data_IF_595461540722
#
_entry.id   IF_595461540722
#
_cell.length_a   1.000
_cell.length_b   1.000
_cell.length_c   1.000
_cell.angle_alpha   90.00
_cell.angle_beta   90.00
_cell.angle_gamma   90.00
#
_symmetry.space_group_name_H-M   'P 1'
#
loop_
_entity.id
_entity.type
_entity.pdbx_description
1 polymer ?
#
# COMPACT_ATOMS: atom_id res chain seq x y z
N UNK A 1 -28.72 -4.30 -21.79
CA UNK A 1 -28.63 -5.44 -22.68
C UNK A 1 -29.89 -5.49 -23.36
N UNK A 2 -29.40 -5.35 -24.63
CA UNK A 2 -29.99 -4.72 -25.91
C UNK A 2 -30.67 -6.23 -26.86
N UNK A 3 -31.35 -5.33 -27.81
CA UNK A 3 -31.26 -6.46 -29.13
C UNK A 3 -30.65 -7.80 -29.36
N UNK A 4 -29.63 -7.44 -29.68
CA UNK A 4 -27.95 -8.38 -29.67
C UNK A 4 -28.43 -9.90 -29.11
N UNK A 5 -28.99 -9.43 -27.63
CA UNK A 5 -28.91 -10.68 -27.19
C UNK A 5 -29.59 -12.11 -27.63
N UNK A 6 -30.97 -11.20 -28.48
CA UNK A 6 -31.50 -12.09 -29.30
C UNK A 6 -31.68 -12.67 -30.28
N UNK A 7 -30.54 -11.91 -31.36
CA UNK A 7 -29.92 -12.31 -32.30
C UNK A 7 -30.10 -13.80 -33.05
N UNK A 8 -29.29 -14.59 -32.43
CA UNK A 8 -28.83 -15.99 -32.41
C UNK A 8 -30.39 -16.75 -32.29
N UNK A 9 -31.03 -15.95 -31.04
CA UNK A 9 -32.47 -17.17 -31.40
C UNK A 9 -33.36 -16.54 -32.89
N UNK A 10 -33.10 -15.94 -33.41
CA UNK A 10 -33.84 -15.76 -34.38
C UNK A 10 -32.99 -15.87 -36.04
N UNK A 11 -31.60 -16.03 -36.24
CA UNK A 11 -31.22 -16.31 -36.84
C UNK A 11 -30.30 -17.55 -36.97
N UNK A 12 -30.30 -18.24 -36.17
CA UNK A 12 -29.77 -19.38 -36.36
C UNK A 12 -30.36 -20.73 -37.04
N UNK A 13 -32.08 -20.42 -37.24
CA UNK A 13 -32.85 -21.16 -37.21
C UNK A 13 -32.84 -21.18 -38.96
N UNK A 14 -32.17 -19.98 -39.64
CA UNK A 14 -32.07 -19.71 -40.89
C UNK A 14 -30.96 -19.98 -41.87
N UNK A 15 -31.16 -20.57 -42.99
CA UNK A 15 -30.28 -21.19 -43.45
C UNK A 15 -29.09 -19.85 -43.59
N UNK A 16 -27.92 -20.24 -43.36
CA UNK A 16 -26.72 -19.17 -43.20
C UNK A 16 -26.92 -18.56 -42.01
N UNK A 17 -27.68 -17.86 -41.31
CA UNK A 17 -27.91 -17.09 -39.93
C UNK A 17 -26.81 -17.87 -38.82
N UNK A 18 -26.29 -18.75 -39.03
CA UNK A 18 -25.04 -19.48 -38.34
C UNK A 18 -24.19 -18.24 -38.26
N UNK A 19 -23.70 -18.16 -39.36
CA UNK A 19 -22.47 -17.50 -39.99
C UNK A 19 -22.54 -16.22 -39.69
N UNK A 20 -23.70 -15.92 -39.92
CA UNK A 20 -23.75 -13.83 -39.86
C UNK A 20 -23.90 -13.86 -38.01
N UNK A 21 -23.99 -14.70 -37.66
CA UNK A 21 -23.99 -14.70 -35.76
C UNK A 21 -22.53 -14.60 -35.42
N UNK A 22 -21.62 -15.35 -36.05
CA UNK A 22 -20.78 -15.83 -35.70
C UNK A 22 -19.79 -14.60 -36.13
N UNK A 23 -20.17 -14.05 -37.52
CA UNK A 23 -19.46 -12.88 -38.00
C UNK A 23 -19.52 -11.45 -37.20
N UNK A 24 -20.97 -11.57 -36.24
CA UNK A 24 -21.27 -10.40 -35.74
C UNK A 24 -20.36 -10.65 -34.39
N UNK A 25 -20.09 -12.04 -33.67
CA UNK A 25 -19.73 -12.40 -32.16
C UNK A 25 -18.26 -11.89 -32.85
N UNK A 26 -17.65 -11.63 -33.46
CA UNK A 26 -16.21 -11.84 -33.89
C UNK A 26 -15.82 -10.25 -34.04
N UNK A 27 -16.95 -9.47 -34.59
CA UNK A 27 -16.72 -8.23 -34.47
C UNK A 27 -17.11 -7.15 -33.70
N UNK A 28 -17.63 -8.15 -32.85
CA UNK A 28 -18.03 -7.18 -31.68
C UNK A 28 -17.21 -7.37 -30.59
N UNK A 29 -16.95 -8.77 -30.78
CA UNK A 29 -15.95 -9.19 -29.40
C UNK A 29 -14.46 -8.33 -30.06
N UNK A 30 -14.39 -8.46 -31.56
CA UNK A 30 -12.77 -7.42 -31.92
C UNK A 30 -12.89 -6.34 -31.38
N UNK A 31 -14.18 -5.16 -31.17
CA UNK A 31 -14.55 -3.94 -30.80
C UNK A 31 -14.23 -4.24 -29.52
N UNK A 32 -14.73 -5.23 -28.46
CA UNK A 32 -14.51 -5.14 -27.05
C UNK A 32 -13.28 -5.21 -26.67
N UNK A 33 -12.27 -6.34 -26.92
CA UNK A 33 -11.22 -6.26 -26.77
C UNK A 33 -10.09 -5.15 -26.91
N UNK A 34 -10.40 -4.32 -28.19
CA UNK A 34 -9.44 -3.22 -28.26
C UNK A 34 -9.77 -2.11 -28.35
N UNK A 35 -10.85 -1.77 -27.30
CA UNK A 35 -11.20 -0.54 -26.52
C UNK A 35 -11.67 -0.87 -25.09
N UNK A 36 -10.72 -1.54 -24.59
CA UNK A 36 -11.16 -1.14 -22.84
C UNK A 36 -10.49 -0.31 -22.26
N UNK A 37 -11.49 0.24 -21.39
CA UNK A 37 -11.42 1.32 -20.97
C UNK A 37 -11.94 1.05 -19.21
N UNK A 38 -10.33 0.62 -18.67
CA UNK A 38 -9.89 1.10 -17.18
C UNK A 38 -10.47 2.51 -16.31
N UNK A 39 -10.87 1.70 -15.11
CA UNK A 39 -11.64 2.44 -14.13
C UNK A 39 -10.34 3.12 -13.38
N UNK A 40 -10.24 4.60 -13.15
CA UNK A 40 -9.27 4.58 -12.58
C UNK A 40 -9.18 4.45 -11.13
N UNK A 41 -8.52 3.13 -10.67
CA UNK A 41 -8.57 2.70 -8.99
C UNK A 41 -7.26 2.27 -8.98
N UNK A 42 -6.05 2.86 -8.00
CA UNK A 42 -5.21 2.32 -7.11
C UNK A 42 -5.25 2.72 -6.10
N UNK A 43 -5.07 1.25 -5.07
CA UNK A 43 -5.63 1.71 -3.76
C UNK A 43 -3.90 1.68 -2.79
N UNK A 44 -2.98 1.00 -3.75
CA UNK A 44 -1.65 0.76 -2.85
C UNK A 44 -0.14 1.47 -3.93
N UNK A 45 0.92 0.43 -3.54
CA UNK A 45 1.77 0.82 -4.35
C UNK A 45 1.86 0.10 -5.96
N UNK A 46 0.78 -1.16 -6.68
CA UNK A 46 0.79 -1.18 -7.94
C UNK A 46 -0.01 -0.26 -8.18
N UNK A 47 -0.43 0.55 -8.36
CA UNK A 47 -1.17 1.85 -8.57
C UNK A 47 -0.31 2.39 -9.51
N UNK A 48 1.16 2.54 -8.73
CA UNK A 48 2.10 3.42 -9.17
C UNK A 48 2.95 2.65 -10.43
N UNK A 49 2.88 1.21 -10.37
CA UNK A 49 3.54 0.68 -11.27
C UNK A 49 2.46 0.46 -12.74
N UNK A 50 0.73 0.44 -12.32
CA UNK A 50 -0.09 0.68 -13.26
C UNK A 50 -0.22 2.15 -13.66
N UNK A 51 0.51 3.38 -13.58
CA UNK A 51 0.30 4.77 -13.88
C UNK A 51 1.99 4.32 -14.80
N UNK A 52 3.07 3.39 -14.35
CA UNK A 52 4.02 2.72 -15.22
C UNK A 52 3.52 2.84 -16.48
N UNK A 53 2.79 1.75 -16.06
CA UNK A 53 2.08 0.94 -17.86
C UNK A 53 1.50 2.08 -18.68
N UNK A 54 1.44 2.98 -18.39
CA UNK A 54 0.19 4.43 -18.97
C UNK A 54 1.52 4.83 -19.56
N UNK A 55 2.63 5.19 -18.90
CA UNK A 55 3.29 6.30 -19.22
C UNK A 55 4.13 5.69 -20.94
N UNK A 56 4.94 6.76 -21.34
CA UNK A 56 5.47 6.46 -22.62
C UNK A 56 6.17 5.71 -23.28
N UNK A 57 7.06 4.81 -22.36
CA UNK A 57 7.78 3.62 -22.16
C UNK A 57 7.10 2.30 -22.45
N UNK A 58 5.94 2.47 -21.96
CA UNK A 58 5.00 1.02 -21.73
C UNK A 58 3.77 1.30 -23.20
N UNK A 59 3.49 2.19 -22.77
CA UNK A 59 2.23 3.14 -23.82
C UNK A 59 0.88 2.24 -23.78
N UNK A 60 0.25 2.06 -22.73
CA UNK A 60 -0.85 1.09 -22.69
C UNK A 60 -2.24 1.44 -23.79
N UNK A 61 -2.08 2.70 -24.18
CA UNK A 61 -2.78 2.90 -25.38
C UNK A 61 -2.30 2.70 -26.79
N UNK A 62 -1.23 1.64 -26.76
CA UNK A 62 -1.22 0.89 -28.20
C UNK A 62 -2.11 -0.32 -27.93
N UNK A 63 -2.61 -0.58 -27.18
CA UNK A 63 -3.76 -2.04 -26.69
C UNK A 63 -5.16 -1.47 -26.60
N UNK A 64 -5.42 0.34 -26.78
CA UNK A 64 -6.46 0.64 -26.70
C UNK A 64 -7.27 0.86 -25.43
N UNK A 65 -6.45 0.99 -24.40
CA UNK A 65 -6.80 1.02 -22.99
C UNK A 65 -6.10 2.08 -22.08
N UNK A 66 -5.67 3.29 -23.03
CA UNK A 66 -5.20 4.52 -22.63
C UNK A 66 -6.26 5.36 -21.71
N UNK A 67 -7.70 5.27 -21.89
CA UNK A 67 -8.51 6.12 -21.19
C UNK A 67 -8.88 5.67 -20.34
N UNK A 68 -7.98 5.40 -19.36
CA UNK A 68 -8.40 5.68 -17.49
C UNK A 68 -9.47 6.81 -17.55
N UNK A 69 -10.70 6.28 -17.20
CA UNK A 69 -11.81 6.99 -17.23
C UNK A 69 -11.80 6.81 -15.49
N UNK A 70 -12.54 8.16 -15.02
CA UNK A 70 -12.51 8.57 -13.79
C UNK A 70 -14.17 8.13 -12.66
N UNK A 71 -14.74 7.85 -13.79
CA UNK A 71 -16.21 7.50 -14.09
C UNK A 71 -16.53 6.16 -13.80
N UNK A 72 -17.09 5.17 -13.06
CA UNK A 72 -17.34 4.02 -13.53
C UNK A 72 -18.36 3.84 -14.43
N UNK A 73 -19.30 4.65 -15.03
CA UNK A 73 -20.55 4.89 -15.83
C UNK A 73 -19.83 4.65 -17.17
N UNK A 74 -18.71 4.53 -17.44
CA UNK A 74 -18.00 5.33 -18.92
C UNK A 74 -16.68 4.12 -18.62
N UNK A 75 -16.50 3.32 -17.83
CA UNK A 75 -15.52 1.85 -17.73
C UNK A 75 -16.11 0.80 -17.94
N UNK A 76 -15.15 -0.34 -18.44
CA UNK A 76 -15.49 -1.31 -18.83
C UNK A 76 -14.81 -2.14 -18.04
N UNK A 77 -13.79 -2.41 -17.80
CA UNK A 77 -12.56 -2.74 -17.31
C UNK A 77 -11.92 -2.28 -15.56
N UNK A 78 -12.12 -2.83 -14.24
CA UNK A 78 -12.40 -2.59 -13.13
C UNK A 78 -10.56 -3.57 -13.03
N UNK A 79 -8.98 -2.38 -12.91
CA UNK A 79 -7.59 -3.11 -11.98
C UNK A 79 -8.23 -3.01 -10.82
N UNK A 80 -8.28 -3.77 -9.94
CA UNK A 80 -7.98 -3.77 -8.45
C UNK A 80 -6.46 -3.53 -8.55
N UNK A 81 -5.67 -2.62 -8.14
CA UNK A 81 -4.64 -2.40 -8.09
C UNK A 81 -3.62 -1.89 -6.89
N UNK A 82 -3.54 -2.60 -5.98
CA UNK A 82 -2.97 -3.01 -4.35
C UNK A 82 -4.25 -3.45 -3.50
N UNK A 83 -3.46 -2.95 -2.41
CA UNK A 83 -4.48 -3.75 -1.04
C UNK A 83 -5.39 -3.12 -0.56
N UNK A 84 -6.45 -4.30 -0.93
CA UNK A 84 -7.98 -4.08 -0.39
C UNK A 84 -8.42 -3.89 1.00
N UNK A 85 -8.69 -3.14 1.81
CA UNK A 85 -8.65 -2.45 3.27
C UNK A 85 -10.81 -2.78 3.59
N UNK A 86 -11.06 -3.95 4.59
CA UNK A 86 -12.50 -3.80 4.95
C UNK A 86 -13.19 -2.81 4.56
N UNK A 87 -12.62 -1.37 4.89
CA UNK A 87 -13.47 -0.36 4.45
C UNK A 87 -13.44 -0.03 3.47
N UNK A 88 -12.84 0.07 2.38
CA UNK A 88 -13.37 -0.15 1.21
C UNK A 88 -13.58 -1.07 0.27
N UNK A 89 -14.04 -2.03 0.95
CA UNK A 89 -14.85 -3.31 0.05
C UNK A 89 -15.94 -2.99 0.09
N UNK A 90 -16.65 -2.19 0.49
CA UNK A 90 -18.64 -1.36 0.01
C UNK A 90 -18.16 -0.60 -1.37
N UNK A 91 -17.28 0.02 -1.46
CA UNK A 91 -17.20 1.06 -2.04
C UNK A 91 -16.67 0.23 -3.20
N UNK A 92 -15.34 -0.67 -3.16
CA UNK A 92 -15.37 -1.36 -4.50
C UNK A 92 -16.74 -2.51 -5.28
N UNK A 93 -17.58 -3.08 -4.10
CA UNK A 93 -18.88 -3.35 -4.72
C UNK A 93 -19.33 -2.46 -5.48
N UNK A 94 -19.66 -1.46 -4.70
CA UNK A 94 -20.93 -0.26 -5.31
C UNK A 94 -20.12 0.20 -6.90
N UNK A 95 -18.63 0.80 -7.02
CA UNK A 95 -17.96 0.83 -7.72
C UNK A 95 -18.33 -0.25 -8.95
N UNK A 96 -18.40 -1.56 -8.94
CA UNK A 96 -18.62 -2.73 -9.70
C UNK A 96 -19.57 -3.11 -10.34
N UNK A 97 -20.86 -2.70 -8.91
CA UNK A 97 -22.33 -2.86 -9.23
C UNK A 97 -22.48 -1.55 -10.52
N UNK A 98 -22.12 -0.62 -10.72
CA UNK A 98 -22.12 1.24 -11.33
C UNK A 98 -21.41 0.56 -12.78
N UNK A 99 -20.61 -0.33 -13.21
CA UNK A 99 -20.07 0.02 -14.20
C UNK A 99 -21.14 -1.14 -15.37
N UNK A 100 -21.22 -0.51 -16.45
CA UNK A 100 -22.57 -1.55 -17.19
C UNK A 100 -21.62 -2.39 -17.77
N UNK A 101 -22.59 -3.63 -17.66
CA UNK A 101 -21.93 -4.55 -19.08
C UNK A 101 -21.92 -4.59 -20.49
N UNK A 102 -21.12 -4.90 -21.04
CA UNK A 102 -20.13 -5.97 -20.58
C UNK A 102 -18.96 -5.26 -19.46
N UNK A 103 -18.38 -5.74 -18.28
CA UNK A 103 -17.28 -5.64 -17.30
C UNK A 103 -16.61 -6.81 -17.12
N UNK A 104 -15.73 -6.12 -17.14
CA UNK A 104 -14.48 -7.35 -16.65
C UNK A 104 -13.50 -6.37 -15.46
N UNK A 105 -12.92 -7.42 -14.27
CA UNK A 105 -12.10 -7.36 -13.16
C UNK A 105 -10.67 -8.15 -13.35
N UNK A 106 -9.84 -7.49 -13.15
CA UNK A 106 -8.23 -7.60 -13.16
C UNK A 106 -7.89 -7.22 -11.58
N UNK A 107 -7.42 -8.29 -10.92
CA UNK A 107 -7.02 -8.30 -9.67
C UNK A 107 -5.38 -7.94 -9.73
N UNK A 108 -4.86 -6.97 -9.50
CA UNK A 108 -3.20 -6.74 -9.83
C UNK A 108 -2.65 -6.69 -8.31
N UNK A 109 -1.83 -7.75 -8.32
CA UNK A 109 -0.75 -8.05 -7.30
C UNK A 109 -0.94 -8.53 -6.06
N UNK A 110 -0.21 -8.94 -5.26
CA UNK A 110 -0.59 -10.21 -3.96
C UNK A 110 -1.77 -9.54 -3.05
N UNK A 111 -1.30 -8.04 -2.76
CA UNK A 111 -2.20 -7.36 -1.54
C UNK A 111 -3.67 -8.08 -2.44
N UNK A 112 -4.27 -8.00 -3.79
CA UNK A 112 -5.40 -7.84 -4.60
C UNK A 112 -5.98 -9.38 -4.42
N UNK A 113 -4.69 -10.38 -4.70
CA UNK A 113 -5.10 -11.92 -5.21
C UNK A 113 -5.51 -12.59 -3.86
N UNK A 114 -4.75 -12.03 -2.62
CA UNK A 114 -5.18 -13.22 -1.31
C UNK A 114 -4.23 -12.26 -0.44
N UNK A 115 -4.45 -10.83 0.18
CA UNK A 115 -3.98 -10.32 1.09
C UNK A 115 -2.61 -10.10 0.71
N UNK A 116 -1.85 -11.05 0.34
CA UNK A 116 -0.05 -10.26 -0.08
C UNK A 116 0.37 -10.34 1.55
N UNK A 117 1.23 -9.75 1.42
CA UNK A 117 2.35 -9.36 3.03
C UNK A 117 1.57 -9.27 4.12
N UNK A 118 -0.18 -8.66 3.65
CA UNK A 118 -0.83 -8.36 4.90
C UNK A 118 -1.94 -9.62 5.65
N UNK A 119 -1.37 -10.80 5.16
CA UNK A 119 -2.25 -12.28 5.18
C UNK A 119 -2.42 -12.53 6.48
N UNK A 120 -1.00 -12.44 7.32
CA UNK A 120 -0.96 -13.27 8.11
C UNK A 120 -1.77 -12.06 9.68
N UNK A 121 -1.63 -11.19 9.57
CA UNK A 121 -1.47 -10.04 11.13
C UNK A 121 -2.25 -8.93 10.63
N UNK A 122 -2.80 -8.50 9.77
CA UNK A 122 -3.54 -7.18 9.49
C UNK A 122 -5.69 -7.37 9.48
N UNK A 123 -5.76 -7.31 10.72
CA UNK A 123 -7.29 -7.46 10.61
C UNK A 123 -8.24 -6.71 9.77
N UNK A 124 -7.37 -5.72 8.69
CA UNK A 124 -7.93 -4.27 8.50
C UNK A 124 -7.82 -5.11 6.43
N UNK A 125 -7.01 -5.59 6.08
CA UNK A 125 -7.60 -6.62 5.07
C UNK A 125 -8.06 -7.54 4.59
N UNK A 126 -8.77 -7.07 3.32
CA UNK A 126 -9.55 -8.31 2.53
C UNK A 126 -8.39 -9.26 1.97
N UNK A 127 -8.88 -10.81 2.40
CA UNK A 127 -8.22 -11.29 1.81
C UNK A 127 -8.59 -12.26 0.60
N UNK A 128 -8.47 -11.22 -0.29
CA UNK A 128 -8.63 -11.66 -2.23
C UNK A 128 -10.00 -10.72 -2.57
N UNK A 129 -9.54 -10.32 -3.61
CA UNK A 129 -10.22 -9.27 -4.47
C UNK A 129 -11.70 -10.45 -4.72
N UNK A 130 -11.36 -11.23 -4.95
CA UNK A 130 -12.52 -12.23 -5.30
C UNK A 130 -13.83 -12.84 -4.75
N UNK A 131 -13.65 -12.38 -3.53
CA UNK A 131 -14.60 -12.47 -2.06
C UNK A 131 -15.45 -11.09 -2.05
N UNK A 132 -14.76 -9.91 -2.89
CA UNK A 132 -16.04 -8.99 -2.84
C UNK A 132 -16.58 -8.69 -4.50
N UNK A 133 -15.82 -9.11 -5.23
CA UNK A 133 -16.19 -9.06 -7.03
C UNK A 133 -15.43 -10.15 -7.85
N UNK A 134 -16.18 -10.76 -8.60
CA UNK A 134 -15.65 -11.25 -9.49
C UNK A 134 -14.68 -11.29 -10.26
N UNK A 135 -13.30 -11.86 -10.13
CA UNK A 135 -11.96 -11.71 -10.80
C UNK A 135 -11.82 -12.31 -11.89
N UNK A 136 -11.61 -11.55 -13.56
CA UNK A 136 -11.21 -12.21 -14.83
C UNK A 136 -9.95 -12.79 -14.81
N UNK A 137 -9.17 -12.23 -14.45
CA UNK A 137 -7.54 -12.29 -14.05
C UNK A 137 -6.57 -11.55 -13.09
N UNK A 138 -5.75 -12.72 -12.59
CA UNK A 138 -5.16 -12.07 -11.89
C UNK A 138 -3.95 -12.58 -12.15
N UNK A 139 -3.01 -11.25 -11.63
CA UNK A 139 -1.72 -10.25 -12.70
C UNK A 139 -0.37 -10.98 -10.80
N UNK A 140 0.21 -11.81 -10.96
CA UNK A 140 1.10 -11.71 -9.59
C UNK A 140 1.88 -11.26 -9.75
N UNK A 141 2.48 -10.46 -8.08
CA UNK A 141 3.30 -9.19 -7.94
C UNK A 141 3.24 -8.80 -6.77
N UNK A 142 4.40 -8.10 -6.04
CA UNK A 142 4.52 -7.33 -5.16
C UNK A 142 5.47 -5.88 -5.28
N UNK A 143 5.49 -4.88 -6.14
CA UNK A 143 3.84 -4.79 -7.23
C UNK A 143 4.75 -5.63 -8.39
N UNK A 144 3.45 -6.14 -9.17
CA UNK A 144 3.70 -6.68 -10.24
C UNK A 144 4.54 -5.27 -11.23
N UNK A 145 5.89 -6.04 -11.86
CA UNK A 145 6.08 -5.27 -13.61
C UNK A 145 4.95 -4.90 -14.34
N UNK A 146 5.12 -3.36 -15.21
CA UNK A 146 4.50 -3.24 -16.02
C UNK A 146 4.10 -3.88 -17.16
N UNK A 147 5.32 -4.91 -17.22
CA UNK A 147 5.00 -5.75 -18.53
C UNK A 147 4.21 -7.03 -18.07
N UNK A 148 4.19 -7.43 -16.68
CA UNK A 148 3.29 -8.59 -16.86
C UNK A 148 1.52 -7.86 -16.37
N UNK A 149 1.59 -6.58 -16.34
CA UNK A 149 0.53 -6.01 -16.44
C UNK A 149 -0.22 -6.28 -18.12
N UNK A 150 0.67 -5.86 -18.57
CA UNK A 150 0.47 -5.58 -20.30
C UNK A 150 0.02 -7.53 -20.75
N UNK A 151 0.81 -8.01 -20.13
CA UNK A 151 0.63 -9.54 -20.51
C UNK A 151 -0.76 -9.90 -19.64
N UNK A 152 -1.12 -9.66 -18.97
CA UNK A 152 -2.45 -9.69 -18.03
C UNK A 152 -3.81 -9.33 -18.97
N UNK A 153 -3.13 -8.10 -19.56
CA UNK A 153 -4.55 -7.30 -20.29
C UNK A 153 -4.82 -8.42 -21.82
N UNK A 154 -3.39 -9.03 -22.57
CA UNK A 154 -3.64 -9.62 -23.67
C UNK A 154 -4.45 -10.82 -23.06
N UNK A 155 -4.49 -11.65 -22.22
CA UNK A 155 -4.78 -12.73 -21.76
C UNK A 155 -6.53 -12.03 -21.42
N UNK A 156 -6.90 -11.35 -20.71
CA UNK A 156 -8.17 -10.62 -20.47
C UNK A 156 -8.42 -10.47 -22.19
N UNK A 157 -8.35 -10.10 -23.07
CA UNK A 157 -8.14 -9.67 -24.85
C UNK A 157 -8.40 -10.86 -25.57
N UNK A 158 -7.65 -12.28 -25.22
CA UNK A 158 -8.00 -13.71 -25.55
C UNK A 158 -9.19 -14.06 -24.76
N UNK A 159 -9.41 -14.09 -23.56
CA UNK A 159 -10.96 -13.99 -23.00
C UNK A 159 -12.12 -13.95 -23.95
N UNK A 160 -11.94 -12.35 -23.70
CA UNK A 160 -13.14 -11.21 -24.62
C UNK A 160 -13.44 -12.18 -26.18
N UNK A 161 -12.12 -12.13 -26.69
CA UNK A 161 -12.56 -12.65 -28.00
C UNK A 161 -13.13 -14.05 -28.17
N UNK A 162 -12.92 -15.22 -27.25
CA UNK A 162 -13.68 -16.26 -27.49
C UNK A 162 -15.24 -16.32 -26.67
N UNK A 163 -15.99 -15.15 -26.25
CA UNK A 163 -17.14 -14.59 -26.24
C UNK A 163 -17.76 -15.24 -26.87
N UNK A 164 -19.16 -15.48 -26.85
CA UNK A 164 -20.01 -15.36 -27.86
C UNK A 164 -21.84 -14.82 -27.31
N UNK A 165 -22.56 -14.59 -28.45
CA UNK A 165 -23.72 -13.94 -28.28
C UNK A 165 -24.98 -15.23 -27.84
N UNK A 166 -24.30 -16.25 -28.02
CA UNK A 166 -25.10 -17.65 -27.67
C UNK A 166 -24.86 -18.09 -26.38
N UNK A 167 -24.02 -17.76 -25.81
CA UNK A 167 -23.41 -17.67 -24.29
C UNK A 167 -22.97 -16.42 -23.71
N UNK A 168 -24.53 -15.42 -23.43
CA UNK A 168 -24.34 -14.00 -23.47
C UNK A 168 -23.23 -14.04 -21.92
N UNK A 169 -22.58 -12.82 -22.13
CA UNK A 169 -21.56 -12.14 -20.77
C UNK A 169 -22.43 -12.10 -19.53
N UNK A 170 -22.11 -12.94 -18.92
CA UNK A 170 -22.45 -12.81 -17.25
C UNK A 170 -21.95 -12.45 -16.48
N UNK A 171 -22.17 -11.87 -14.94
CA UNK A 171 -21.10 -12.13 -14.34
C UNK A 171 -20.76 -13.30 -13.47
N UNK A 172 -19.75 -13.32 -13.31
CA UNK A 172 -18.87 -14.47 -12.99
C UNK A 172 -19.38 -14.78 -11.14
N UNK A 173 -19.36 -16.13 -10.70
CA UNK A 173 -19.54 -16.23 -9.20
C UNK A 173 -18.28 -15.54 -8.30
N UNK A 174 -18.89 -14.91 -7.25
CA UNK A 174 -17.51 -14.43 -6.30
C UNK A 174 -17.04 -15.92 -5.56
N UNK A 175 -15.53 -15.92 -5.75
CA UNK A 175 -14.84 -16.83 -5.19
C UNK A 175 -15.00 -16.53 -3.61
N UNK A 176 -15.57 -17.03 -3.00
CA UNK A 176 -14.77 -16.70 -1.58
C UNK A 176 -14.64 -17.78 -0.72
N UNK A 177 -13.61 -18.84 -1.75
CA UNK A 177 -13.08 -20.00 -0.82
C UNK A 177 -11.81 -19.29 -0.34
N UNK A 178 -11.66 -19.70 1.22
CA UNK A 178 -10.35 -19.44 1.92
C UNK A 178 -8.61 -19.96 1.24
N UNK A 179 -8.13 -18.81 0.44
CA UNK A 179 -7.00 -18.96 0.14
C UNK A 179 -5.92 -19.21 1.66
N UNK A 180 -6.66 -20.30 1.63
CA UNK A 180 -5.58 -21.08 3.03
C UNK A 180 -3.89 -20.52 3.05
N UNK A 181 -3.12 -21.07 3.72
CA UNK A 181 -1.80 -21.00 3.59
C UNK A 181 -0.69 -21.65 2.37
N UNK A 182 -1.53 -21.10 1.07
CA UNK A 182 -0.55 -22.35 -0.04
C UNK A 182 0.93 -22.63 0.43
N UNK A 183 1.56 -21.50 1.05
CA UNK A 183 3.14 -21.69 1.45
C UNK A 183 3.19 -22.67 2.47
N UNK A 184 2.72 -22.66 3.42
CA UNK A 184 2.60 -23.81 4.52
C UNK A 184 1.93 -24.86 3.86
N UNK A 185 0.82 -25.24 2.75
CA UNK A 185 0.65 -26.05 2.00
C UNK A 185 1.95 -26.87 1.41
N UNK A 186 2.48 -26.31 0.55
CA UNK A 186 3.79 -26.51 -0.57
C UNK A 186 4.46 -26.74 0.57
N UNK A 187 5.36 -26.31 1.69
CA UNK A 187 5.72 -26.72 2.19
C UNK A 187 6.16 -28.03 3.07
N UNK A 188 4.61 -28.95 3.53
CA UNK A 188 4.46 -29.76 3.64
C UNK A 188 4.20 -30.92 2.87
N UNK A 189 3.68 -30.94 1.54
CA UNK A 189 3.75 -31.15 0.28
C UNK A 189 5.41 -31.53 -0.33
N UNK A 190 6.00 -30.53 0.05
CA UNK A 190 7.37 -30.78 -0.37
C UNK A 190 8.33 -31.92 0.79
N UNK A 191 7.99 -31.50 2.07
CA UNK A 191 8.42 -32.27 3.06
C UNK A 191 8.12 -33.86 2.81
N UNK A 192 6.88 -34.34 2.37
CA UNK A 192 6.27 -35.21 1.96
C UNK A 192 7.32 -35.50 0.98
N UNK A 193 7.14 -34.95 -0.48
CA UNK A 193 8.13 -35.38 -1.68
C UNK A 193 9.36 -36.49 -0.61
N UNK A 194 9.98 -35.20 -0.31
CA UNK A 194 11.68 -35.48 0.54
C UNK A 194 11.55 -36.95 1.03
N UNK A 195 10.23 -36.97 1.66
CA UNK A 195 10.53 -38.34 2.53
C UNK A 195 10.30 -39.55 1.82
N UNK A 196 9.20 -39.28 0.52
CA UNK A 196 9.29 -40.60 -0.28
C UNK A 196 10.36 -40.55 -1.03
N UNK A 197 11.54 -39.51 -1.24
CA UNK A 197 12.50 -39.91 -2.34
C UNK A 197 13.75 -40.75 -1.10
N UNK A 198 14.05 -40.11 0.16
CA UNK A 198 14.69 -40.28 1.10
C UNK A 198 14.25 -42.07 1.22
N UNK A 199 13.37 -42.67 1.26
CA UNK A 199 12.71 -43.90 1.56
C UNK A 199 12.53 -44.81 -0.09
N UNK A 200 12.54 -44.33 -1.10
CA UNK A 200 13.10 -44.68 -2.56
C UNK A 200 14.60 -45.17 -2.69
N UNK A 201 15.21 -44.02 -2.25
CA UNK A 201 16.71 -44.05 -1.97
C UNK A 201 17.71 -44.88 -1.23
N UNK A 202 16.56 -45.62 0.16
CA UNK A 202 17.27 -46.34 1.38
C UNK A 202 16.65 -47.93 0.08
N UNK A 203 15.52 -47.61 -0.22
CA UNK A 203 15.01 -49.34 -0.45
C UNK A 203 15.98 -49.18 -2.03
N UNK A 204 16.19 -48.65 -2.82
CA UNK A 204 17.26 -48.80 -3.55
C UNK A 204 18.80 -48.56 -3.70
N UNK A 205 19.00 -48.40 -2.03
CA UNK A 205 20.69 -48.96 -1.75
C UNK A 205 20.45 -50.17 -1.17
N UNK A 206 19.22 -50.20 -0.45
CA UNK A 206 19.66 -51.86 0.14
C UNK A 206 19.24 -52.78 -0.94
N UNK A 207 18.50 -52.67 -2.02
CA UNK A 207 18.18 -53.49 -3.14
C UNK A 207 19.48 -53.91 -4.18
N UNK A 208 20.26 -52.44 -4.10
CA UNK A 208 21.69 -52.69 -4.92
C UNK A 208 22.43 -53.16 -3.94
N UNK A 209 22.94 -53.07 -2.59
CA UNK A 209 23.42 -53.70 -1.64
C UNK A 209 23.44 -55.74 -1.97
N UNK A 210 21.79 -55.78 -1.52
CA UNK A 210 22.13 -57.13 -1.85
C UNK A 210 21.97 -57.76 -3.01
N UNK A 211 21.92 -57.61 -4.23
CA UNK A 211 22.91 -57.57 -5.48
C UNK A 211 24.28 -57.78 -5.96
N UNK A 212 24.57 -56.69 -4.67
CA UNK A 212 26.54 -56.85 -5.19
C UNK A 212 27.01 -56.32 -4.04
N UNK A 213 26.72 -57.27 -3.31
CA UNK A 213 27.35 -58.07 -2.11
C UNK A 213 28.99 -58.03 -1.44
N UNK A 214 29.62 -57.83 -2.84
CA UNK A 214 30.61 -57.54 -3.19
C UNK A 214 31.35 -56.37 -3.34
N UNK A 215 30.80 -55.39 -3.73
CA UNK A 215 30.79 -54.28 -3.98
C UNK A 215 31.11 -53.09 -2.74
N UNK A 216 32.40 -52.56 -3.20
CA UNK A 216 33.01 -51.57 -2.39
C UNK A 216 33.04 -50.02 -3.15
N UNK A 217 31.93 -49.63 -2.97
CA UNK A 217 31.77 -48.10 -3.41
C UNK A 217 33.33 -47.29 -2.87
N UNK A 218 34.07 -47.07 -3.81
CA UNK A 218 35.39 -46.51 -3.87
C UNK A 218 34.81 -44.70 -3.86
N UNK A 219 34.03 -44.42 -4.16
CA UNK A 219 32.92 -43.37 -4.17
C UNK A 219 32.54 -42.85 -3.27
N UNK A 220 32.63 -41.49 -2.58
CA UNK A 220 32.05 -41.04 -1.71
C UNK A 220 31.75 -39.89 -2.06
N UNK A 221 30.16 -39.73 -2.13
CA UNK A 221 29.26 -38.74 -1.92
C UNK A 221 30.15 -37.72 -1.54
N UNK A 222 30.16 -36.62 -2.61
CA UNK A 222 30.94 -35.11 -2.22
C UNK A 222 29.48 -34.19 -1.85
N UNK A 223 29.27 -34.00 -0.38
CA UNK A 223 28.49 -32.93 -0.53
C UNK A 223 28.35 -31.89 -1.31
N UNK A 224 27.83 -31.42 -2.36
CA UNK A 224 28.51 -30.36 -2.66
C UNK A 224 28.10 -28.98 -1.84
N UNK A 225 29.10 -28.16 -1.61
CA UNK A 225 29.04 -27.91 -0.66
C UNK A 225 28.13 -25.85 -1.75
N UNK A 226 27.40 -25.34 -1.40
CA UNK A 226 26.40 -24.56 -1.76
C UNK A 226 27.44 -23.39 -1.93
N UNK A 227 28.26 -22.84 -3.42
CA UNK A 227 28.82 -21.65 -3.05
C UNK A 227 27.79 -20.38 -2.24
N UNK A 228 28.63 -20.06 -1.17
CA UNK A 228 28.49 -19.37 -0.49
C UNK A 228 28.52 -17.74 -1.25
N UNK A 229 27.47 -17.24 -2.11
CA UNK A 229 28.14 -15.92 -2.97
C UNK A 229 28.84 -15.20 -2.09
N UNK A 230 30.12 -14.61 -2.74
CA UNK A 230 30.23 -13.40 -2.27
C UNK A 230 29.81 -12.71 -1.46
N UNK A 231 30.13 -12.66 -0.10
CA UNK A 231 29.58 -11.37 0.34
C UNK A 231 30.20 -10.25 0.26
N UNK A 232 29.40 -9.62 -0.57
CA UNK A 232 29.42 -8.19 -1.15
C UNK A 232 29.75 -7.49 -0.45
N UNK A 233 30.72 -6.68 0.05
CA UNK A 233 31.48 -5.88 1.31
C UNK A 233 29.88 -4.52 1.48
N UNK A 234 29.09 -4.69 2.33
CA UNK A 234 28.54 -3.71 2.44
C UNK A 234 29.37 -2.55 2.84
N UNK A 235 29.43 -1.19 1.43
CA UNK A 235 29.96 -0.05 1.93
C UNK A 235 29.33 0.69 2.83
N UNK A 236 30.01 0.55 4.11
CA UNK A 236 29.16 1.76 4.88
C UNK A 236 28.94 2.90 4.71
N UNK A 237 27.37 3.69 4.58
CA UNK A 237 27.57 4.92 4.35
C UNK A 237 28.44 5.75 4.79
N UNK A 238 29.17 6.86 4.35
CA UNK A 238 29.52 8.00 5.06
C UNK A 238 28.69 8.85 6.27
N UNK A 239 28.93 8.69 7.35
CA UNK A 239 27.89 9.13 8.25
C UNK A 239 28.39 10.55 8.12
N UNK A 240 26.94 11.82 7.77
CA UNK A 240 27.12 13.16 7.26
C UNK A 240 26.78 13.93 9.20
N UNK A 241 27.16 14.46 9.50
CA UNK A 241 27.19 15.32 9.89
C UNK A 241 27.47 15.16 11.62
N UNK A 242 27.09 16.32 12.50
CA UNK A 242 27.45 15.93 13.91
C UNK A 242 26.83 14.83 14.59
N UNK A 243 27.15 14.32 16.23
CA UNK A 243 26.91 13.23 16.43
C UNK A 243 25.32 13.74 17.36
N UNK A 244 24.99 12.66 16.91
CA UNK A 244 23.35 12.69 17.98
C UNK A 244 23.58 13.58 19.33
N UNK A 245 25.29 13.22 20.01
CA UNK A 245 25.05 13.75 21.38
C UNK A 245 25.64 15.53 21.22
N UNK A 246 26.07 15.71 20.46
CA UNK A 246 26.49 16.98 19.99
C UNK A 246 25.16 17.47 19.62
N UNK A 247 24.64 17.02 18.61
CA UNK A 247 23.32 18.22 18.16
C UNK A 247 22.60 18.35 19.69
N UNK A 248 22.08 17.04 20.33
CA UNK A 248 21.41 17.21 21.85
C UNK A 248 21.78 18.30 22.76
N UNK A 249 23.58 18.48 22.31
CA UNK A 249 24.30 19.33 23.67
C UNK A 249 23.49 20.76 23.43
N UNK A 250 23.77 20.66 22.10
CA UNK A 250 23.57 22.56 21.34
C UNK A 250 22.44 22.71 21.64
N UNK A 251 21.03 21.66 21.71
CA UNK A 251 19.80 22.06 21.83
C UNK A 251 19.45 22.55 23.62
N UNK A 252 20.23 21.53 24.51
CA UNK A 252 20.65 21.80 25.94
C UNK A 252 21.17 23.13 26.09
N UNK A 253 22.03 23.74 25.78
CA UNK A 253 22.47 24.79 26.27
C UNK A 253 21.78 25.96 26.12
N UNK A 254 20.34 26.10 25.48
CA UNK A 254 19.53 27.24 26.00
C UNK A 254 17.97 26.78 26.31
N UNK A 255 17.69 25.26 26.22
CA UNK A 255 16.79 24.95 26.95
C UNK A 255 16.70 23.73 27.31
N UNK A 256 16.62 23.68 28.56
CA UNK A 256 17.72 22.41 29.56
C UNK A 256 16.37 21.34 29.95
N UNK A 257 15.07 21.94 29.82
CA UNK A 257 13.94 21.06 30.31
C UNK A 257 13.44 20.36 28.84
N UNK A 258 14.68 20.01 27.64
CA UNK A 258 14.31 19.61 26.69
C UNK A 258 15.26 18.14 26.51
N UNK A 259 14.36 16.76 26.55
CA UNK A 259 14.60 15.64 26.63
C UNK A 259 14.81 14.39 25.44
N UNK A 260 15.22 13.31 25.31
CA UNK A 260 14.91 12.60 24.33
C UNK A 260 13.55 11.48 24.31
N UNK A 261 12.80 11.24 23.39
CA UNK A 261 11.59 10.44 23.40
C UNK A 261 11.91 9.24 23.41
N UNK A 262 11.32 8.81 24.67
CA UNK A 262 11.52 6.81 24.92
C UNK A 262 12.86 6.59 25.40
N UNK A 263 13.46 7.41 25.89
CA UNK A 263 15.42 7.31 26.26
C UNK A 263 16.02 7.68 26.95
N UNK A 264 16.37 7.52 28.22
CA UNK A 264 17.28 8.44 29.30
C UNK A 264 18.44 8.63 28.80
N UNK A 265 18.49 9.87 28.78
CA UNK A 265 20.12 10.76 28.40
C UNK A 265 21.14 10.31 29.02
N UNK A 266 21.71 9.24 28.29
CA UNK A 266 23.07 8.50 28.62
C UNK A 266 24.13 8.11 27.33
N UNK A 267 24.90 8.40 27.64
CA UNK A 267 26.31 8.40 26.78
C UNK A 267 26.13 7.01 26.21
N UNK A 268 25.70 5.77 26.65
CA UNK A 268 25.44 4.61 26.29
C UNK A 268 24.02 4.73 25.19
N UNK A 269 23.01 5.58 25.27
CA UNK A 269 22.58 6.15 24.45
C UNK A 269 22.38 6.45 23.13
N UNK A 270 23.70 7.90 23.56
CA UNK A 270 24.04 8.49 22.15
C UNK A 270 25.09 7.45 21.44
N UNK A 271 25.86 6.65 22.00
CA UNK A 271 26.57 5.77 21.23
C UNK A 271 26.21 5.06 20.52
N UNK A 272 24.93 4.11 21.20
CA UNK A 272 24.08 3.00 20.09
C UNK A 272 23.46 3.83 18.66
N UNK A 273 23.57 5.71 18.86
CA UNK A 273 22.86 5.96 17.88
C UNK A 273 23.67 6.36 16.56
N UNK A 274 23.30 6.82 15.25
CA UNK A 274 23.99 6.73 14.04
C UNK A 274 23.51 8.49 13.95
N UNK A 275 25.08 8.96 13.44
CA UNK A 275 23.96 10.46 13.29
C UNK A 275 23.63 10.73 11.61
N UNK A 276 23.56 10.21 11.10
CA UNK A 276 22.32 10.02 10.11
C UNK A 276 20.91 10.08 10.26
N UNK A 277 20.61 9.19 11.11
CA UNK A 277 19.23 8.97 12.52
C UNK A 277 18.98 10.38 12.67
N UNK A 278 17.45 10.36 12.55
CA UNK A 278 16.81 11.27 13.43
C UNK A 278 17.12 11.35 14.84
N UNK A 279 17.09 12.26 15.55
CA UNK A 279 17.13 12.75 16.54
C UNK A 279 15.74 13.09 17.51
N UNK A 280 15.16 12.09 18.30
CA UNK A 280 13.70 12.58 18.74
C UNK A 280 13.65 13.47 20.10
N UNK A 281 13.47 14.59 19.84
CA UNK A 281 13.70 15.33 21.10
C UNK A 281 12.54 15.83 21.63
N UNK A 282 12.31 15.86 22.59
CA UNK A 282 10.70 15.94 23.41
C UNK A 282 11.01 17.64 23.50
N UNK A 283 10.25 18.38 23.72
CA UNK A 283 9.97 19.36 23.99
C UNK A 283 8.89 20.33 24.32
N UNK A 284 8.58 21.05 25.08
CA UNK A 284 7.63 21.97 25.79
C UNK A 284 6.71 22.48 24.98
N UNK A 285 5.76 22.97 25.06
CA UNK A 285 4.99 23.53 24.30
C UNK A 285 5.10 25.16 23.80
N UNK A 286 5.92 25.62 25.24
CA UNK A 286 6.15 27.06 25.54
C UNK A 286 7.57 27.11 24.62
N UNK A 287 8.31 26.10 24.39
CA UNK A 287 9.74 26.30 24.19
C UNK A 287 9.80 26.08 22.60
N UNK A 288 9.02 24.87 21.96
CA UNK A 288 9.04 24.92 20.94
C UNK A 288 9.21 25.41 19.98
N UNK A 289 8.27 26.78 19.51
CA UNK A 289 8.68 27.83 18.51
C UNK A 289 10.10 28.49 18.63
N UNK A 290 10.73 28.77 19.81
CA UNK A 290 11.78 28.89 20.11
C UNK A 290 12.97 28.46 19.94
N UNK A 291 12.61 27.15 20.12
CA UNK A 291 13.85 26.08 19.98
C UNK A 291 13.70 25.79 18.37
N UNK A 292 12.82 25.46 17.92
CA UNK A 292 12.93 25.53 16.01
C UNK A 292 13.60 26.72 15.54
N UNK A 293 13.42 27.78 16.03
CA UNK A 293 13.90 28.91 15.38
C UNK A 293 15.41 29.31 15.69
N UNK A 294 16.07 28.41 17.15
CA UNK A 294 17.34 28.62 17.69
C UNK A 294 18.32 27.72 16.73
N UNK A 295 17.58 26.26 16.67
CA UNK A 295 18.30 25.43 16.00
C UNK A 295 18.16 25.88 14.26
N UNK A 296 17.35 26.24 13.41
CA UNK A 296 17.30 26.86 12.07
C UNK A 296 18.99 27.69 12.24
N UNK A 297 18.84 28.94 13.04
CA UNK A 297 19.32 30.13 13.00
C UNK A 297 21.16 29.58 13.50
N UNK A 298 21.15 28.81 14.37
CA UNK A 298 22.37 28.34 15.11
C UNK A 298 23.32 27.91 13.68
N UNK A 299 24.86 28.56 14.03
CA UNK A 299 25.27 28.10 12.13
C UNK A 299 26.16 26.89 12.52
N UNK A 300 25.72 25.62 13.39
CA UNK A 300 26.44 24.42 13.78
C UNK A 300 25.37 23.54 13.40
N UNK A 301 23.91 23.67 13.61
CA UNK A 301 22.60 23.02 12.90
C UNK A 301 22.15 23.07 11.96
N UNK A 302 22.43 24.63 11.20
CA UNK A 302 21.32 25.28 10.50
C UNK A 302 19.62 24.40 9.86
N UNK A 303 19.24 24.16 10.66
CA UNK A 303 18.12 23.06 10.52
C UNK A 303 17.52 24.59 9.76
N UNK A 304 17.05 24.39 8.27
CA UNK A 304 16.75 24.72 7.32
C UNK A 304 15.41 24.22 6.36
N UNK A 305 15.35 23.11 6.25
CA UNK A 305 14.42 22.32 5.91
C UNK A 305 13.46 21.76 6.60
N UNK A 306 12.26 21.88 6.67
CA UNK A 306 11.42 21.57 7.27
C UNK A 306 10.82 20.28 6.51
N UNK A 307 10.66 18.50 6.52
CA UNK A 307 10.68 17.70 5.85
C UNK A 307 9.10 17.31 6.48
N UNK A 308 8.68 17.52 7.47
CA UNK A 308 7.04 17.25 7.65
C UNK A 308 6.67 17.23 8.84
N UNK A 309 5.30 18.39 9.03
CA UNK A 309 4.61 18.26 10.14
C UNK A 309 3.63 17.03 10.25
N UNK A 310 3.43 16.09 11.32
CA UNK A 310 2.57 15.23 11.39
C UNK A 310 2.00 14.86 12.69
N UNK A 311 0.55 14.35 13.35
CA UNK A 311 0.49 13.72 14.17
C UNK A 311 0.39 12.43 14.76
N UNK A 312 0.41 11.68 15.57
CA UNK A 312 0.32 11.01 16.28
C UNK A 312 -1.21 10.54 17.39
N UNK A 313 -2.34 10.43 17.48
CA UNK A 313 -3.24 10.59 18.17
C UNK A 313 -3.06 8.91 19.57
N UNK A 314 -2.66 9.87 20.71
CA UNK A 314 -2.83 8.81 21.44
C UNK A 314 -4.30 8.71 22.71
N UNK A 315 -4.60 8.20 23.80
CA UNK A 315 -5.82 7.84 24.53
C UNK A 315 -6.01 9.38 24.89
N UNK A 316 -4.99 9.63 25.55
CA UNK A 316 -4.67 10.76 26.73
C UNK A 316 -4.13 12.22 25.59
N UNK A 317 -3.46 12.31 24.94
CA UNK A 317 -2.53 13.03 24.68
C UNK A 317 -2.75 13.12 22.96
N UNK A 318 -2.29 14.26 22.24
CA UNK A 318 -1.45 14.17 20.55
C UNK A 318 0.31 14.31 20.81
N UNK A 319 0.56 13.41 20.06
CA UNK A 319 2.40 13.38 20.04
C UNK A 319 2.32 14.68 18.52
N UNK A 320 2.62 16.03 18.30
CA UNK A 320 2.82 16.70 17.48
C UNK A 320 4.15 16.54 16.88
N UNK A 321 4.55 15.96 15.57
CA UNK A 321 6.24 15.99 15.45
C UNK A 321 6.38 16.84 14.18
N UNK A 322 7.68 17.95 14.22
CA UNK A 322 8.01 18.19 13.43
C UNK A 322 9.49 17.87 12.49
N UNK A 323 9.75 17.22 11.64
CA UNK A 323 10.56 16.85 10.86
C UNK A 323 11.74 17.74 10.27
N UNK A 324 12.31 18.34 11.29
CA UNK A 324 13.57 18.89 10.73
C UNK A 324 14.85 18.37 9.77
N UNK A 325 15.28 19.46 9.02
CA UNK A 325 16.80 18.54 8.43
C UNK A 325 17.82 19.69 8.09
N UNK A 326 18.69 19.91 8.14
CA UNK A 326 20.15 20.70 7.66
C UNK A 326 20.25 20.26 6.22
N UNK A 327 19.97 21.27 5.30
CA UNK A 327 20.05 20.73 3.76
C UNK A 327 21.42 20.51 3.34
N UNK A 328 22.41 21.68 4.25
CA UNK A 328 23.86 21.71 3.97
C UNK A 328 24.81 20.43 4.65
N UNK A 329 24.17 19.95 6.18
CA UNK A 329 25.06 19.56 6.70
C UNK A 329 24.51 17.69 7.48
N UNK A 330 22.86 18.04 6.81
CA UNK A 330 22.79 16.64 6.82
C UNK A 330 22.08 15.78 8.28
N UNK A 331 22.39 16.91 9.17
CA UNK A 331 21.50 16.76 10.64
C UNK A 331 20.25 16.65 9.98
N UNK A 332 19.38 15.31 11.11
CA UNK A 332 18.03 15.59 11.24
C UNK A 332 17.58 15.44 12.74
N UNK A 333 16.60 15.99 12.64
CA UNK A 333 15.83 16.24 14.30
C UNK A 333 14.35 16.48 14.22
N UNK A 334 13.84 15.28 14.83
CA UNK A 334 12.19 15.28 15.40
C UNK A 334 12.02 16.44 16.59
N UNK A 335 11.29 17.38 16.41
CA UNK A 335 10.97 17.93 17.68
C UNK A 335 9.29 17.91 17.67
N UNK A 336 9.31 16.84 18.83
CA UNK A 336 8.01 16.11 19.40
C UNK A 336 7.66 17.16 20.74
N UNK A 337 6.15 17.31 20.39
CA UNK A 337 5.47 17.88 21.78
C UNK A 337 4.46 16.62 21.79
N UNK A 338 4.37 16.48 23.06
CA UNK A 338 3.30 15.94 23.63
C UNK A 338 2.08 16.39 24.32
N UNK A 339 0.93 17.01 23.76
CA UNK A 339 0.02 17.79 23.57
C UNK A 339 -1.05 16.96 24.72
N UNK A 340 -1.29 17.22 25.72
CA UNK A 340 -2.95 16.97 26.46
C UNK A 340 -4.08 17.22 25.95
N UNK A 341 -5.34 16.39 25.70
CA UNK A 341 -6.23 16.86 25.00
C UNK A 341 -7.07 17.50 25.79
N UNK A 342 -8.17 18.27 25.79
CA UNK A 342 -8.75 18.67 27.04
C UNK A 342 -9.78 18.33 27.00
N UNK A 343 -9.68 17.82 28.48
CA UNK A 343 -10.81 16.94 29.17
C UNK A 343 -11.91 17.63 29.53
N UNK A 344 -12.00 19.04 29.39
CA UNK A 344 -13.53 19.42 29.98
C UNK A 344 -14.12 19.65 28.68
N UNK A 345 -14.15 19.24 27.84
CA UNK A 345 -15.24 18.78 26.79
C UNK A 345 -15.87 17.31 26.76
N UNK A 346 -16.96 17.48 26.65
CA UNK A 346 -17.84 16.13 26.71
C UNK A 346 -17.32 15.24 25.87
N UNK A 347 -17.30 14.06 26.39
CA UNK A 347 -16.96 12.86 25.05
C UNK A 347 -17.63 12.74 24.20
N UNK A 348 -19.31 13.24 23.94
CA UNK A 348 -19.79 13.17 22.67
C UNK A 348 -20.10 14.12 21.43
N UNK A 349 -18.48 15.13 22.51
CA UNK A 349 -18.25 16.17 21.32
C UNK A 349 -16.89 16.46 20.68
N UNK A 350 -16.47 15.36 21.54
CA UNK A 350 -14.11 15.41 21.27
C UNK A 350 -14.47 15.18 19.91
N UNK A 351 -14.91 14.32 19.27
CA UNK A 351 -14.41 14.07 17.82
C UNK A 351 -14.67 15.12 16.79
N UNK A 352 -15.11 15.79 17.00
CA UNK A 352 -15.80 17.42 16.53
C UNK A 352 -15.16 18.37 16.76
N UNK A 353 -14.30 18.41 18.53
CA UNK A 353 -13.64 19.92 19.01
C UNK A 353 -12.17 19.91 18.21
N UNK A 354 -11.75 21.35 18.98
CA UNK A 354 -10.42 21.26 18.72
C UNK A 354 -9.89 20.76 20.15
N UNK A 355 -9.29 19.91 20.58
CA UNK A 355 -8.97 19.26 21.74
C UNK A 355 -7.51 19.49 22.22
N UNK A 356 -6.91 20.22 21.71
CA UNK A 356 -5.59 20.64 21.84
C UNK A 356 -4.88 21.70 20.55
N UNK A 357 -3.62 22.39 20.69
CA UNK A 357 -3.22 23.56 20.18
C UNK A 357 -1.60 23.40 20.35
N UNK A 358 -1.10 24.24 19.64
CA UNK A 358 0.80 24.01 19.63
C UNK A 358 0.89 25.59 18.56
N UNK A 359 2.00 26.29 18.74
CA UNK A 359 2.73 27.39 18.38
C UNK A 359 2.88 26.78 16.70
N UNK A 360 2.48 27.40 15.75
CA UNK A 360 2.69 27.32 14.42
C UNK A 360 4.71 27.44 14.04
N UNK A 361 4.70 26.68 13.19
CA UNK A 361 6.30 27.24 12.59
C UNK A 361 6.38 27.73 10.93
N UNK A 362 5.10 28.09 10.68
CA UNK A 362 4.69 28.41 9.52
C UNK A 362 5.42 29.89 9.34
N UNK A 363 5.80 30.47 10.26
CA UNK A 363 6.11 31.85 9.93
C UNK A 363 8.02 31.63 10.22
N UNK A 364 8.45 30.57 10.59
CA UNK A 364 9.66 30.03 9.89
C UNK A 364 10.21 29.10 9.34
N UNK A 365 9.05 28.10 8.27
CA UNK A 365 9.38 27.21 7.28
C UNK A 365 7.95 27.67 6.57
N UNK A 366 7.99 28.24 5.36
CA UNK A 366 6.98 28.52 4.31
C UNK A 366 6.13 26.94 4.16
N UNK A 367 6.91 25.92 4.30
CA UNK A 367 6.38 25.10 4.05
C UNK A 367 5.51 24.13 4.97
N UNK A 368 5.82 24.53 6.20
CA UNK A 368 4.93 24.45 7.54
C UNK A 368 3.25 25.08 7.28
N UNK A 369 2.88 25.45 6.73
CA UNK A 369 1.69 26.22 6.08
C UNK A 369 0.74 25.36 5.45
N UNK A 370 1.13 24.22 4.64
CA UNK A 370 0.74 23.18 4.57
C UNK A 370 0.01 22.06 5.01
N UNK A 371 1.38 21.62 5.59
CA UNK A 371 1.57 20.64 7.02
C UNK A 371 1.14 20.99 8.07
N UNK A 372 0.69 22.40 8.51
CA UNK A 372 -0.20 22.70 9.82
C UNK A 372 -1.17 22.38 9.29
N UNK A 373 -1.77 22.43 8.20
CA UNK A 373 -3.20 22.91 7.49
C UNK A 373 -3.80 21.53 8.07
N UNK A 374 -2.69 20.33 6.90
CA UNK A 374 -2.80 19.01 6.81
C UNK A 374 -3.43 18.52 8.57
N UNK A 375 -2.40 18.46 9.19
CA UNK A 375 -2.97 18.29 10.71
C UNK A 375 -3.71 18.91 11.45
N UNK A 376 -4.36 20.08 11.11
CA UNK A 376 -5.21 20.67 11.55
C UNK A 376 -6.42 20.11 10.85
N UNK A 377 -6.90 19.75 9.88
CA UNK A 377 -7.63 18.96 9.15
C UNK A 377 -8.26 17.66 9.60
N UNK A 378 -7.10 16.67 9.67
CA UNK A 378 -6.97 15.14 9.81
C UNK A 378 -7.10 15.11 11.63
N UNK A 379 -6.69 15.86 12.22
CA UNK A 379 -6.41 15.35 13.55
C UNK A 379 -7.22 16.72 14.92
N UNK A 380 -7.60 17.66 14.06
CA UNK A 380 -7.98 18.88 15.03
C UNK A 380 -6.78 19.48 15.53
N UNK A 381 -5.67 19.52 15.83
CA UNK A 381 -4.57 20.56 16.17
C UNK A 381 -4.64 21.68 16.13
N UNK A 382 -5.06 22.33 16.64
CA UNK A 382 -4.95 24.36 16.21
C UNK A 382 -3.65 24.71 16.34
N UNK A 383 -3.25 25.56 14.71
CA UNK A 383 -1.91 25.96 15.20
C UNK A 383 -1.95 27.72 15.66
N UNK A 384 -1.57 28.05 16.77
CA UNK A 384 -1.47 29.80 17.48
C UNK A 384 -0.26 30.43 16.28
N UNK A 385 -1.17 31.31 15.55
CA UNK A 385 -0.21 32.32 14.73
C UNK A 385 -0.11 32.08 13.73
N UNK A 386 -0.58 30.94 12.86
CA UNK A 386 -0.73 30.42 11.81
C UNK A 386 -1.86 31.89 10.71
N UNK A 387 -1.36 31.76 9.65
CA UNK A 387 -2.30 32.91 9.00
C UNK A 387 -3.77 32.40 8.13
N UNK A 388 -3.46 31.17 7.94
CA UNK A 388 -4.45 30.45 6.93
C UNK A 388 -4.97 29.56 7.59
N UNK A 389 -5.54 28.67 8.51
CA UNK A 389 -5.90 27.49 9.24
C UNK A 389 -6.98 26.84 8.14
N UNK A 390 -7.05 26.89 7.10
CA UNK A 390 -8.57 26.41 6.59
C UNK A 390 -8.29 25.38 5.80
N UNK A 391 -9.50 24.31 6.13
CA UNK A 391 -9.43 22.88 5.54
C UNK A 391 -8.74 22.79 4.36
N UNK A 392 -8.07 21.67 3.93
CA UNK A 392 -7.09 21.60 2.34
C UNK A 392 -7.95 20.12 1.89
N UNK A 393 -7.93 19.58 2.51
CA UNK A 393 -8.78 17.49 2.01
C UNK A 393 -10.48 17.63 2.16
N UNK A 394 -10.96 18.10 3.31
CA UNK A 394 -12.04 17.97 3.63
C UNK A 394 -12.53 19.26 3.25
N UNK A 395 -14.01 18.79 2.84
CA UNK A 395 -15.26 19.77 2.49
C UNK A 395 -15.17 20.75 4.32
N UNK A 396 -15.63 21.86 4.17
CA UNK A 396 -15.50 23.17 4.86
C UNK A 396 -16.85 22.36 6.56
N UNK A 397 -17.57 21.36 5.94
CA UNK A 397 -18.56 21.18 6.29
C UNK A 397 -18.88 19.56 7.17
N UNK A 398 -17.60 18.90 6.90
CA UNK A 398 -17.37 17.86 7.20
C UNK A 398 -17.17 17.75 9.00
N UNK A 399 -17.94 16.69 9.42
CA UNK A 399 -18.21 16.67 10.65
C UNK A 399 -16.67 16.17 11.38
N UNK A 400 -15.95 16.81 11.86
CA UNK A 400 -14.82 16.29 13.02
C UNK A 400 -13.20 16.08 11.82
N UNK A 401 -12.12 15.08 12.46
CA UNK A 401 -11.20 14.94 11.98
C UNK A 401 -11.02 13.08 12.01
N UNK A 402 -10.81 12.93 10.74
CA UNK A 402 -10.79 11.37 10.37
C UNK A 402 -9.95 10.62 10.67
N UNK A 403 -8.26 11.34 11.09
CA UNK A 403 -7.34 10.23 11.71
C UNK A 403 -7.78 10.53 13.20
N UNK A 404 -8.61 10.54 13.91
CA UNK A 404 -8.70 10.29 15.34
C UNK A 404 -9.25 8.81 15.68
N UNK A 405 -8.16 8.27 16.59
CA UNK A 405 -9.54 7.28 17.45
C UNK A 405 -10.82 7.68 17.42
N UNK A 406 -11.17 8.67 18.49
CA UNK A 406 -12.55 8.88 19.00
C UNK A 406 -13.74 9.37 17.83
N UNK A 407 -13.01 9.49 16.37
CA UNK A 407 -13.74 9.49 15.37
C UNK A 407 -14.53 8.95 14.77
N UNK A 408 -15.98 8.76 14.91
CA UNK A 408 -17.25 7.80 14.39
C UNK A 408 -17.68 8.20 13.18
N UNK A 409 -18.19 8.13 12.03
CA UNK A 409 -19.15 8.62 10.65
C UNK A 409 -19.88 7.17 10.87
N UNK A 410 -21.37 8.23 10.63
CA UNK A 410 -22.47 7.44 10.19
C UNK A 410 -22.69 6.53 9.51
N UNK A 411 -21.71 6.31 8.51
CA UNK A 411 -21.59 5.34 7.53
C UNK A 411 -20.24 4.55 7.66
N UNK A 412 -19.00 4.61 8.51
CA UNK A 412 -18.64 4.19 9.04
C UNK A 412 -18.73 2.61 9.94
N UNK A 413 -19.06 1.81 9.54
CA UNK A 413 -20.00 0.31 10.16
C UNK A 413 -19.11 0.71 11.20
N UNK A 414 -20.19 0.87 12.53
CA UNK A 414 -19.72 0.58 14.14
C UNK A 414 -19.32 -1.22 13.99
N UNK A 415 -18.05 -1.25 14.90
CA UNK A 415 -17.96 -2.37 15.44
C UNK A 415 -19.26 -3.02 16.51
N UNK A 416 -20.49 -3.01 16.19
CA UNK A 416 -21.35 -3.92 16.82
C UNK A 416 -21.93 -5.25 16.00
N UNK A 417 -21.17 -6.16 16.66
CA UNK A 417 -21.30 -7.77 15.96
C UNK A 417 -19.58 -8.32 15.72
#
# INVERSE_FOLDING_TARGET
MGIINYLPKILDPVPGGKKIVDALDYVVNWAHANSLWPLTYGTSCCAIEMMSASMARYDIARFGSEVFRASPRQADLFILAGTITERMAPAIQMLWEQIPGPKYAIGMGACTISGGPFYYNNYSVVRGAASIIPVDVFIPGCPPRPEALFHGLLKLREKIRQETYRHPWHEGDIDSTDLGNRFAEAKKAWEALEKIKDEEMAEARAHFKERNPDYKSDYRPTRIVKETFPEVPYRARKQQGLSQKELFGIAQEKFQGVSLYGLEVSDEAFAAMESDTPLDILVSREDYLTLAEFLKNDPRTQMDYLIDVTAVDWKDHFDLIAQLMSSEKGHKIFLRLSLPKDDSIPEEKRAKSILASAPSLSKLYLGANWKEREVFDMFGIAFEGHDDLRRIFLDEDFPGYPLRKDFTHPHIISREG
#
